data_IF_741939174412
#
_entry.id   IF_741939174412
#
_cell.length_a   1.000
_cell.length_b   1.000
_cell.length_c   1.000
_cell.angle_alpha   90.00
_cell.angle_beta   90.00
_cell.angle_gamma   90.00
#
_symmetry.space_group_name_H-M   'P 1'
#
loop_
_entity.id
_entity.type
_entity.pdbx_description
1 polymer ?
#
# COMPACT_ATOMS: atom_id res chain seq x y z
N UNK A 1 1.76 3.27 12.17
CA UNK A 1 2.96 4.90 11.70
C UNK A 1 2.37 6.20 11.76
N UNK A 2 1.53 6.04 10.71
CA UNK A 2 0.52 7.37 10.61
C UNK A 2 0.12 7.49 11.65
N UNK A 3 -0.61 7.15 12.56
CA UNK A 3 -1.53 7.65 13.49
C UNK A 3 -0.66 7.44 14.59
N UNK A 4 0.81 7.24 14.85
CA UNK A 4 1.60 7.60 16.06
C UNK A 4 1.85 9.32 16.06
N UNK A 5 1.68 10.17 14.33
CA UNK A 5 1.67 11.35 14.67
C UNK A 5 0.72 12.26 14.64
N UNK A 6 0.46 13.15 15.88
CA UNK A 6 0.23 13.92 16.10
C UNK A 6 -0.51 15.05 15.25
N UNK A 7 -2.01 14.83 15.01
CA UNK A 7 -2.70 15.77 14.20
C UNK A 7 -3.22 14.71 12.85
N UNK A 8 -3.12 13.22 13.00
CA UNK A 8 -3.32 12.69 11.70
C UNK A 8 -4.39 12.10 11.99
N UNK A 9 -5.39 11.60 11.30
CA UNK A 9 -6.82 10.30 11.72
C UNK A 9 -6.23 9.49 10.25
N UNK A 10 -6.43 8.34 10.72
CA UNK A 10 -5.81 7.41 9.78
C UNK A 10 -7.63 6.22 9.63
N UNK A 11 -7.45 6.33 8.04
CA UNK A 11 -8.70 5.86 7.95
C UNK A 11 -8.41 5.07 7.01
N UNK A 12 -8.80 3.09 7.44
CA UNK A 12 -8.86 1.97 6.88
C UNK A 12 -9.91 2.05 5.22
N UNK A 13 -9.36 1.59 4.34
CA UNK A 13 -10.21 1.32 3.32
C UNK A 13 -9.19 0.17 2.58
N UNK A 14 -10.42 -0.60 1.46
CA UNK A 14 -10.18 -1.57 0.72
C UNK A 14 -10.52 -1.49 -0.61
N UNK A 15 -10.21 -2.21 -1.71
CA UNK A 15 -10.42 -1.81 -2.85
C UNK A 15 -11.64 -3.16 -2.89
N UNK A 16 -12.41 -2.75 -3.71
CA UNK A 16 -13.72 -3.85 -3.95
C UNK A 16 -13.52 -5.30 -4.95
N UNK A 17 -13.55 -6.14 -4.36
CA UNK A 17 -13.46 -7.75 -4.95
C UNK A 17 -14.57 -7.93 -6.43
N UNK A 18 -13.90 -8.20 -7.17
CA UNK A 18 -14.97 -8.73 -8.35
C UNK A 18 -16.30 -9.62 -7.68
N UNK A 19 -17.18 -9.46 -8.04
CA UNK A 19 -18.27 -10.43 -7.68
C UNK A 19 -18.24 -11.77 -8.12
N UNK A 20 -17.61 -12.14 -9.23
CA UNK A 20 -17.68 -13.55 -9.54
C UNK A 20 -16.57 -14.18 -8.68
N UNK A 21 -15.26 -13.65 -8.55
CA UNK A 21 -14.50 -13.93 -7.56
C UNK A 21 -14.41 -14.50 -5.82
N UNK A 22 -15.39 -13.23 -5.45
CA UNK A 22 -15.64 -13.30 -4.07
C UNK A 22 -15.94 -14.80 -3.39
N UNK A 23 -16.66 -15.28 -4.11
CA UNK A 23 -17.04 -16.60 -3.22
C UNK A 23 -16.39 -17.70 -3.73
N UNK A 24 -15.20 -17.45 -4.67
CA UNK A 24 -14.15 -18.17 -4.74
C UNK A 24 -13.30 -18.17 -3.83
N UNK A 25 -13.29 -17.05 -3.49
CA UNK A 25 -11.68 -16.28 -2.06
C UNK A 25 -12.42 -17.07 -0.78
N UNK A 26 -13.79 -16.89 -0.49
CA UNK A 26 -14.83 -17.49 0.54
C UNK A 26 -14.52 -19.11 0.92
N UNK A 27 -14.51 -19.65 -0.46
CA UNK A 27 -14.35 -21.23 -0.29
C UNK A 27 -12.60 -21.63 -0.72
N UNK A 28 -11.82 -20.98 -0.82
CA UNK A 28 -10.55 -20.89 -0.32
C UNK A 28 -9.87 -21.02 0.84
N UNK A 29 -8.98 -22.21 0.98
CA UNK A 29 -8.49 -22.20 2.71
C UNK A 29 -7.70 -21.02 2.46
N UNK A 30 -6.70 -20.99 1.94
CA UNK A 30 -5.94 -19.76 2.54
C UNK A 30 -6.55 -18.59 2.26
N UNK A 31 -7.14 -18.37 1.29
CA UNK A 31 -7.33 -16.69 1.15
C UNK A 31 -8.77 -16.62 2.01
N UNK A 32 -9.61 -17.14 2.64
CA UNK A 32 -10.60 -17.12 3.45
C UNK A 32 -10.01 -16.38 4.89
N UNK A 33 -8.70 -17.23 5.47
CA UNK A 33 -8.45 -16.20 6.69
C UNK A 33 -8.20 -15.07 6.41
N UNK A 34 -7.77 -14.26 5.08
CA UNK A 34 -7.15 -12.81 4.79
C UNK A 34 -8.58 -12.12 4.42
N UNK A 35 -9.59 -12.79 4.24
CA UNK A 35 -10.82 -12.19 3.74
C UNK A 35 -11.65 -11.69 5.17
N UNK A 36 -11.96 -12.91 6.17
CA UNK A 36 -12.36 -13.03 7.11
C UNK A 36 -11.91 -11.84 8.33
N UNK A 37 -10.01 -11.32 7.97
CA UNK A 37 -9.58 -10.12 8.27
C UNK A 37 -10.42 -8.68 7.55
N UNK A 38 -10.87 -8.71 6.44
CA UNK A 38 -10.56 -7.41 5.96
C UNK A 38 -11.98 -7.30 4.96
N UNK A 39 -13.40 -8.34 5.57
CA UNK A 39 -14.66 -7.94 4.67
C UNK A 39 -15.39 -6.75 5.78
N UNK A 40 -14.80 -6.45 6.59
CA UNK A 40 -15.65 -5.38 7.54
C UNK A 40 -14.80 -4.14 7.02
N UNK A 41 -13.80 -3.84 6.85
CA UNK A 41 -13.00 -2.67 6.02
C UNK A 41 -14.03 -2.00 4.94
N UNK A 42 -14.28 -0.84 5.21
CA UNK A 42 -14.76 -0.61 4.19
C UNK A 42 -14.39 -0.57 2.68
N UNK A 43 -14.89 -0.25 1.35
CA UNK A 43 -14.65 -0.35 0.19
C UNK A 43 -14.41 1.20 0.16
N UNK A 44 -12.87 1.17 -0.25
CA UNK A 44 -12.93 2.59 -0.92
C UNK A 44 -13.77 3.25 -1.81
N UNK A 45 -14.20 4.49 -1.62
CA UNK A 45 -15.16 5.45 -2.71
C UNK A 45 -14.01 6.20 -3.43
N UNK A 46 -14.54 7.31 -4.27
CA UNK A 46 -13.65 8.10 -4.98
C UNK A 46 -14.02 9.16 -4.03
N UNK A 47 -14.99 9.83 -3.16
CA UNK A 47 -14.65 10.97 -2.29
C UNK A 47 -13.86 10.33 -1.13
N UNK A 48 -13.79 9.14 -0.68
CA UNK A 48 -12.60 8.95 0.63
C UNK A 48 -10.98 8.86 -0.33
N UNK A 49 -10.89 8.90 -1.63
CA UNK A 49 -9.52 9.37 -2.06
C UNK A 49 -9.64 10.89 -2.39
N UNK A 50 -10.62 11.50 -2.74
CA UNK A 50 -10.65 12.83 -2.66
C UNK A 50 -10.05 13.53 -1.66
N UNK A 51 -11.08 13.33 -0.41
CA UNK A 51 -11.22 14.13 0.84
C UNK A 51 -9.57 13.35 1.34
N UNK A 52 -8.88 12.57 1.10
CA UNK A 52 -7.32 12.50 2.20
C UNK A 52 -6.65 13.36 1.52
N UNK A 53 -5.58 13.66 2.59
CA UNK A 53 -4.28 14.94 2.54
C UNK A 53 -3.26 13.60 2.18
N UNK A 54 -3.23 12.24 2.07
CA UNK A 54 -2.10 11.48 1.82
C UNK A 54 -2.13 10.17 1.98
N UNK A 55 -1.51 9.35 1.39
CA UNK A 55 -1.85 7.87 1.11
C UNK A 55 -0.78 6.93 1.86
N UNK A 56 -1.34 5.19 2.05
CA UNK A 56 -0.46 4.24 2.07
C UNK A 56 -1.38 3.39 1.15
N UNK A 57 -0.51 3.10 0.81
CA UNK A 57 -1.26 2.10 -0.61
C UNK A 57 -0.59 0.99 -0.71
N UNK A 58 -1.54 -0.24 -0.40
CA UNK A 58 -0.66 -1.83 -0.27
C UNK A 58 -1.18 -2.74 -1.01
N UNK A 59 -0.79 -3.15 -1.83
CA UNK A 59 -1.48 -4.61 -2.47
C UNK A 59 -0.03 -5.88 -2.56
N UNK A 60 -0.73 -6.78 -2.59
CA UNK A 60 0.07 -8.17 -2.42
C UNK A 60 0.37 -8.25 -3.94
N UNK A 61 1.36 -8.96 -4.60
CA UNK A 61 2.19 -8.69 -5.79
C UNK A 61 1.17 -9.87 -6.15
N UNK A 62 1.33 -9.05 -7.61
CA UNK A 62 0.61 -10.37 -8.96
C UNK A 62 1.52 -9.98 -10.31
N UNK A 63 2.37 -11.07 -10.14
CA UNK A 63 3.62 -11.45 -11.42
C UNK A 63 4.42 -9.81 -11.50
N UNK A 64 4.81 -9.81 -10.38
CA UNK A 64 5.69 -8.29 -10.14
C UNK A 64 5.07 -6.94 -10.54
N UNK A 65 3.68 -7.24 -10.55
CA UNK A 65 2.52 -6.10 -10.04
C UNK A 65 1.39 -5.83 -9.30
N UNK A 66 0.81 -4.89 -9.46
CA UNK A 66 -0.47 -4.60 -8.16
C UNK A 66 -1.70 -5.61 -8.50
N UNK A 67 -2.44 -5.76 -7.77
CA UNK A 67 -3.88 -6.63 -8.10
C UNK A 67 -4.49 -5.30 -8.76
N UNK A 68 -5.25 -7.04 -9.87
CA UNK A 68 -6.55 -5.94 -10.42
C UNK A 68 -7.34 -4.89 -10.06
N UNK A 69 -7.80 -5.96 -8.81
CA UNK A 69 -8.53 -4.79 -7.57
C UNK A 69 -8.13 -3.72 -7.51
N UNK A 70 -6.97 -3.60 -7.56
CA UNK A 70 -5.80 -1.85 -6.92
C UNK A 70 -6.18 -1.05 -8.07
N UNK A 71 -5.86 -1.80 -9.47
CA UNK A 71 -5.69 -1.14 -10.62
C UNK A 71 -7.35 -0.51 -10.98
N UNK A 72 -7.95 -1.14 -11.17
CA UNK A 72 -9.14 -0.88 -11.25
C UNK A 72 -9.63 0.14 -10.19
N UNK A 73 -9.73 0.40 -9.06
CA UNK A 73 -9.82 1.54 -8.17
C UNK A 73 -9.12 2.86 -8.65
N UNK A 74 -7.66 3.14 -8.93
CA UNK A 74 -7.12 3.17 -9.73
C UNK A 74 -7.75 4.12 -11.22
N UNK A 75 -7.69 3.31 -11.60
CA UNK A 75 -8.33 3.51 -12.85
C UNK A 75 -9.80 4.60 -13.28
N UNK A 76 -10.27 4.04 -11.99
CA UNK A 76 -12.03 4.51 -11.62
C UNK A 76 -11.46 6.43 -11.20
N UNK A 77 -10.07 6.73 -10.84
CA UNK A 77 -9.98 8.03 -10.55
C UNK A 77 -10.34 9.12 -11.82
N UNK A 78 -10.48 8.90 -13.04
CA UNK A 78 -10.37 9.98 -13.95
C UNK A 78 -10.87 10.96 -13.94
N UNK A 79 -11.87 11.01 -13.22
CA UNK A 79 -12.57 12.65 -12.49
C UNK A 79 -11.45 13.18 -11.37
N UNK A 80 -11.03 12.45 -10.57
CA UNK A 80 -10.09 13.20 -9.79
C UNK A 80 -8.63 13.52 -10.50
N UNK A 81 -7.98 13.13 -11.69
CA UNK A 81 -7.28 13.35 -12.99
C UNK A 81 -7.87 14.68 -13.20
N UNK A 82 -8.75 14.81 -14.07
CA UNK A 82 -9.44 15.99 -14.62
C UNK A 82 -9.62 17.08 -13.69
N UNK A 83 -9.83 16.59 -12.59
CA UNK A 83 -9.88 18.25 -11.33
C UNK A 83 -8.64 18.01 -10.89
N UNK A 84 -7.46 17.61 -10.96
CA UNK A 84 -6.22 17.97 -10.19
C UNK A 84 -6.43 17.71 -8.73
N UNK A 85 -7.58 16.93 -8.37
CA UNK A 85 -7.50 16.44 -6.70
C UNK A 85 -6.40 15.73 -6.39
N UNK A 86 -5.52 15.15 -7.09
CA UNK A 86 -4.41 14.51 -6.30
C UNK A 86 -3.32 14.97 -6.09
N UNK A 87 -3.43 15.92 -6.98
CA UNK A 87 -1.46 16.62 -7.12
C UNK A 87 -1.28 17.19 -5.88
N UNK A 88 0.04 16.83 -5.72
CA UNK A 88 1.03 17.36 -4.86
C UNK A 88 0.80 16.56 -3.37
N UNK A 89 -0.57 15.49 -3.22
CA UNK A 89 -1.01 14.73 -1.93
C UNK A 89 0.41 13.63 -2.32
N UNK A 90 0.75 13.41 -0.58
CA UNK A 90 1.95 12.57 -0.61
C UNK A 90 1.65 11.00 -0.38
N UNK A 91 2.48 9.90 -1.17
CA UNK A 91 2.00 8.47 -1.18
C UNK A 91 2.79 7.75 -0.41
N UNK A 92 2.54 7.16 -0.09
CA UNK A 92 3.82 5.61 0.50
C UNK A 92 3.61 4.12 0.05
N UNK A 93 3.96 3.34 -0.56
CA UNK A 93 3.65 2.09 -1.31
C UNK A 93 3.79 1.26 -0.40
N UNK A 94 3.38 -0.20 -0.20
CA UNK A 94 3.58 -1.05 0.57
C UNK A 94 3.68 -2.27 -0.04
N UNK A 95 4.00 -3.92 -0.48
CA UNK A 95 3.75 -4.87 -0.66
C UNK A 95 4.05 -6.30 0.18
N UNK A 96 3.71 -7.05 -0.30
CA UNK A 96 3.94 -8.63 0.27
C UNK A 96 4.03 -9.65 -0.57
N UNK A 97 4.95 -10.57 -0.91
CA UNK A 97 5.60 -10.96 -1.88
C UNK A 97 5.44 -12.72 -1.21
N UNK A 98 4.97 -14.04 -1.90
CA UNK A 98 5.18 -14.97 -1.62
C UNK A 98 6.89 -15.60 -1.45
N UNK A 99 7.81 -15.00 -2.12
CA UNK A 99 9.36 -15.45 -2.09
C UNK A 99 10.21 -14.05 -2.19
N UNK A 100 11.46 -14.09 -1.90
CA UNK A 100 12.11 -13.14 -1.42
C UNK A 100 12.24 -12.22 -2.76
N UNK A 101 12.55 -13.39 -4.36
CA UNK A 101 12.53 -12.44 -5.36
C UNK A 101 11.14 -12.44 -6.30
N UNK A 102 10.35 -12.61 -4.99
CA UNK A 102 8.52 -12.45 -5.74
C UNK A 102 8.09 -11.45 -6.54
N UNK A 103 9.29 -10.18 -6.43
CA UNK A 103 8.82 -8.58 -7.33
C UNK A 103 8.34 -7.83 -6.13
N UNK A 104 8.95 -7.76 -5.38
CA UNK A 104 9.29 -6.96 -3.94
C UNK A 104 9.26 -5.40 -4.58
N UNK A 105 10.18 -5.04 -5.55
CA UNK A 105 10.45 -3.77 -5.64
C UNK A 105 9.85 -3.82 -7.26
N UNK A 106 9.36 -4.76 -8.36
CA UNK A 106 9.01 -4.08 -9.45
C UNK A 106 7.61 -4.15 -9.18
N UNK A 107 6.70 -5.02 -8.55
CA UNK A 107 5.46 -4.34 -7.90
C UNK A 107 5.19 -2.87 -7.56
N UNK A 108 6.02 -2.17 -6.62
CA UNK A 108 6.28 -0.74 -5.80
C UNK A 108 6.60 0.30 -7.05
N UNK A 109 7.59 -0.10 -8.02
CA UNK A 109 7.87 0.79 -8.88
C UNK A 109 6.54 0.82 -10.06
N UNK A 110 6.24 -0.50 -10.29
CA UNK A 110 4.75 -0.19 -11.34
C UNK A 110 3.58 0.23 -10.57
N UNK A 111 3.61 0.27 -9.27
CA UNK A 111 2.49 1.09 -8.95
C UNK A 111 3.07 2.61 -8.48
N UNK A 112 4.29 3.21 -8.96
CA UNK A 112 4.42 4.11 -8.87
C UNK A 112 4.11 5.38 -9.99
N UNK A 113 4.00 4.03 -11.50
CA UNK A 113 3.83 5.14 -12.72
C UNK A 113 2.38 5.96 -12.82
N UNK A 114 1.02 4.92 -12.58
CA UNK A 114 -0.27 5.86 -12.38
C UNK A 114 -0.12 7.32 -11.56
N UNK A 115 0.55 6.52 -9.87
CA UNK A 115 0.66 7.91 -9.39
C UNK A 115 1.11 9.05 -9.50
N UNK A 116 2.01 9.00 -10.12
CA UNK A 116 3.05 10.00 -10.88
C UNK A 116 2.11 10.74 -12.06
N UNK A 117 1.27 9.54 -13.34
CA UNK A 117 0.29 10.57 -13.98
C UNK A 117 -0.94 11.18 -12.58
N UNK A 118 -1.14 10.91 -11.93
CA UNK A 118 -2.45 11.47 -11.01
C UNK A 118 -1.54 12.71 -10.22
N UNK A 119 -0.19 12.90 -10.48
CA UNK A 119 0.49 14.33 -10.00
C UNK A 119 1.38 14.36 -8.23
N UNK A 120 0.90 12.70 -7.55
CA UNK A 120 1.08 12.51 -7.06
C UNK A 120 2.89 12.73 -6.64
N UNK A 121 2.82 12.70 -4.64
CA UNK A 121 4.48 12.86 -4.54
C UNK A 121 4.57 11.50 -4.08
N UNK A 122 5.49 10.87 -4.89
CA UNK A 122 5.78 9.48 -3.89
C UNK A 122 7.05 9.13 -3.10
N UNK A 123 6.51 8.83 -1.77
CA UNK A 123 6.91 8.84 -0.64
C UNK A 123 7.98 7.57 -0.29
N UNK A 124 9.48 7.42 -0.75
CA UNK A 124 9.64 6.40 -0.27
C UNK A 124 10.37 6.08 0.98
N UNK A 125 11.45 5.36 1.31
CA UNK A 125 11.86 4.98 2.53
C UNK A 125 13.93 5.21 2.92
N UNK A 126 14.28 6.18 3.33
CA UNK A 126 15.34 7.19 3.37
C UNK A 126 16.11 5.31 3.97
N UNK A 127 17.41 5.69 3.66
CA UNK A 127 18.20 4.42 4.30
C UNK A 127 19.04 5.21 5.85
N UNK A 128 18.72 6.08 6.33
CA UNK A 128 18.73 6.34 7.22
C UNK A 128 17.65 5.90 8.41
N UNK A 129 17.06 5.07 7.61
CA UNK A 129 16.06 4.12 8.83
C UNK A 129 17.53 2.64 9.44
N UNK A 130 17.74 2.40 10.34
CA UNK A 130 18.35 1.45 10.52
C UNK A 130 18.24 -0.15 10.18
N UNK A 131 16.91 -0.26 10.14
CA UNK A 131 16.51 -1.66 9.94
C UNK A 131 16.54 -1.27 8.35
N UNK A 132 17.26 -0.70 7.30
CA UNK A 132 17.13 -0.95 5.48
C UNK A 132 18.42 -1.39 5.89
N UNK A 133 19.49 -1.32 6.70
CA UNK A 133 20.72 -1.55 6.54
C UNK A 133 20.76 -3.50 6.69
N UNK A 134 19.64 -4.10 7.11
CA UNK A 134 19.65 -5.61 7.13
C UNK A 134 20.05 -5.96 6.15
N UNK A 135 20.73 -7.47 5.74
CA UNK A 135 21.18 -8.57 5.01
C UNK A 135 20.78 -9.40 5.13
N UNK A 136 19.19 -9.53 5.73
CA UNK A 136 18.53 -11.20 5.74
C UNK A 136 17.83 -10.98 4.82
N UNK A 137 18.00 -10.53 3.58
CA UNK A 137 16.99 -10.67 2.69
C UNK A 137 15.28 -10.66 2.36
N UNK A 138 14.54 -10.04 3.17
CA UNK A 138 13.25 -10.71 3.89
C UNK A 138 12.53 -8.83 3.19
N UNK A 139 12.59 -8.12 3.93
CA UNK A 139 12.05 -7.06 3.19
C UNK A 139 12.46 -5.52 3.57
N UNK A 140 11.81 -4.63 3.40
CA UNK A 140 12.49 -2.89 3.23
C UNK A 140 12.88 -2.79 1.85
N UNK A 141 12.51 -1.83 1.11
CA UNK A 141 13.13 -1.08 0.01
C UNK A 141 13.10 0.48 0.04
N UNK A 142 14.11 0.65 -0.97
CA UNK A 142 13.67 2.18 -0.57
C UNK A 142 12.59 3.08 -1.29
N UNK A 143 11.60 1.99 -1.95
CA UNK A 143 10.37 2.07 -3.19
C UNK A 143 9.22 2.20 -1.78
N UNK A 144 9.53 1.73 -0.73
CA UNK A 144 8.28 1.13 -0.13
C UNK A 144 8.58 -0.03 1.14
N UNK A 145 7.62 -0.24 1.79
CA UNK A 145 7.54 -1.46 2.52
C UNK A 145 6.99 -2.69 1.97
N UNK A 146 8.15 -3.83 2.43
CA UNK A 146 7.82 -5.00 1.65
C UNK A 146 8.07 -5.97 2.69
N UNK A 147 7.47 -7.34 2.52
CA UNK A 147 7.48 -8.44 3.25
C UNK A 147 7.32 -9.31 2.62
N UNK A 148 8.00 -10.48 3.11
CA UNK A 148 7.65 -12.10 2.23
C UNK A 148 6.68 -12.62 3.40
N UNK A 149 5.69 -13.50 2.99
CA UNK A 149 4.49 -14.33 3.27
C UNK A 149 5.21 -15.78 3.76
N UNK A 150 5.90 -16.15 2.89
CA UNK A 150 6.03 -17.64 2.56
C UNK A 150 4.69 -17.81 0.94
N UNK A 151 4.89 -19.10 0.81
CA UNK A 151 3.90 -19.37 -0.85
C UNK A 151 2.73 -19.91 -0.19
N UNK A 152 2.63 -20.31 1.22
CA UNK A 152 0.92 -20.91 2.35
C UNK A 152 0.74 -19.77 2.64
N UNK A 153 1.36 -18.04 2.47
CA UNK A 153 1.22 -16.85 3.45
C UNK A 153 1.29 -17.38 5.57
N UNK A 154 1.93 -18.34 5.63
CA UNK A 154 2.43 -18.26 6.84
C UNK A 154 3.22 -17.92 7.75
N UNK A 155 4.44 -17.11 7.15
CA UNK A 155 4.82 -16.29 7.21
C UNK A 155 4.70 -14.47 8.09
N UNK A 156 4.78 -14.32 9.21
CA UNK A 156 4.50 -13.20 9.52
C UNK A 156 5.78 -11.98 9.20
N UNK A 157 5.36 -10.70 9.05
CA UNK A 157 6.28 -9.85 9.07
C UNK A 157 7.45 -9.69 9.54
N UNK A 158 8.43 -9.43 10.00
CA UNK A 158 9.33 -9.46 10.85
C UNK A 158 9.52 -8.24 11.65
N UNK A 159 9.96 -8.15 12.96
CA UNK A 159 10.13 -6.53 13.57
C UNK A 159 10.73 -5.31 12.69
N UNK A 160 11.56 -6.14 11.88
CA UNK A 160 12.45 -5.21 10.71
C UNK A 160 11.36 -4.49 9.68
N UNK A 161 10.20 -5.57 9.10
CA UNK A 161 9.87 -4.84 8.23
C UNK A 161 8.64 -4.40 8.75
N UNK A 162 8.15 -4.50 10.08
CA UNK A 162 7.32 -3.66 10.92
C UNK A 162 7.89 -2.40 11.03
N UNK A 163 9.35 -2.01 11.37
CA UNK A 163 9.64 -0.82 11.72
C UNK A 163 9.83 0.02 10.61
N UNK A 164 10.35 -0.48 9.55
CA UNK A 164 10.48 0.39 8.15
C UNK A 164 9.02 0.89 7.71
N UNK A 165 8.12 -0.02 7.74
CA UNK A 165 6.69 0.13 7.25
C UNK A 165 6.03 1.21 8.20
N UNK A 166 6.36 1.05 9.39
CA UNK A 166 5.57 2.32 10.95
C UNK A 166 6.70 3.98 10.35
N UNK A 167 8.06 3.21 9.55
CA UNK A 167 8.59 4.89 9.56
C UNK A 167 8.06 5.64 8.22
N UNK A 168 7.90 4.68 6.84
CA UNK A 168 7.48 5.41 6.51
C UNK A 168 5.76 5.83 6.42
N UNK A 169 5.07 4.65 7.10
CA UNK A 169 3.36 5.69 7.47
C UNK A 169 3.89 7.04 8.09
N UNK A 170 4.83 6.95 9.36
CA UNK A 170 5.24 8.31 9.88
C UNK A 170 5.75 9.76 8.77
N UNK A 171 6.52 9.36 7.59
CA UNK A 171 7.08 10.03 6.89
C UNK A 171 5.78 10.48 5.90
N UNK A 172 5.04 10.03 5.17
CA UNK A 172 3.78 10.00 4.52
C UNK A 172 2.80 11.64 5.72
N UNK A 173 2.44 10.75 6.89
CA UNK A 173 1.61 11.94 7.42
C UNK A 173 2.50 12.73 8.15
N UNK A 174 3.70 13.18 8.27
CA UNK A 174 4.59 14.39 8.58
C UNK A 174 4.28 15.26 6.70
N UNK A 175 4.36 14.82 5.63
CA UNK A 175 4.68 15.11 4.86
C UNK A 175 3.04 16.04 4.59
N UNK A 176 2.25 14.98 4.53
CA UNK A 176 0.62 15.64 4.27
C UNK A 176 0.16 17.15 5.14
N UNK A 177 0.56 16.50 6.46
CA UNK A 177 0.43 17.92 7.80
C UNK A 177 1.53 19.52 7.01
N UNK A 178 2.53 18.95 6.66
CA UNK A 178 3.35 20.53 6.07
C UNK A 178 2.70 20.82 4.68
N UNK A 179 2.20 19.94 3.59
CA UNK A 179 1.53 20.45 2.24
C UNK A 179 0.31 20.96 2.52
N UNK A 180 -0.23 20.68 3.58
CA UNK A 180 -1.80 21.17 3.76
C UNK A 180 -1.99 22.37 4.46
N UNK A 181 -0.94 22.88 5.32
CA UNK A 181 -0.82 24.36 5.93
C UNK A 181 -0.31 25.17 4.86
#
# INVERSE_FOLDING_TARGET
GAASVKGTEVVFRRAAEFPEEEQKIINNKYSKIIWKMQKDTPICTIDDIKQADGFLIGTPTRYGNMTAQLKRLIDSTASLWLEGSLEGKPVGLFTSTATTHGGQESTLLSMMIPLLHLGMLIVGVPYSIPEMLHTEGRGGTPYGATTVAGPDNSLEPKPQDLAIAKALGRRVAHIALKIRN
#
